data_IF_650172179413
#
_entry.id   IF_650172179413
#
_cell.length_a   1.000
_cell.length_b   1.000
_cell.length_c   1.000
_cell.angle_alpha   90.00
_cell.angle_beta   90.00
_cell.angle_gamma   90.00
#
_symmetry.space_group_name_H-M   'P 1'
#
loop_
_entity.id
_entity.type
_entity.pdbx_description
1 polymer ?
#
# COMPACT_ATOMS: atom_id res chain seq x y z
N UNK A 1 -21.71 -34.50 18.65
CA UNK A 1 -21.70 -33.45 18.16
C UNK A 1 -21.17 -32.12 18.43
N UNK A 2 -20.68 -31.77 19.93
CA UNK A 2 -19.92 -30.54 20.31
C UNK A 2 -18.93 -30.26 19.83
N UNK A 3 -17.89 -31.82 20.22
CA UNK A 3 -16.59 -31.62 19.83
C UNK A 3 -15.94 -31.56 18.62
N UNK A 4 -17.00 -31.94 17.54
CA UNK A 4 -17.23 -31.75 15.91
C UNK A 4 -16.93 -30.08 15.73
N UNK A 5 -18.01 -29.51 16.58
CA UNK A 5 -17.97 -28.17 16.24
C UNK A 5 -17.26 -27.31 17.01
N UNK A 6 -16.64 -27.78 17.90
CA UNK A 6 -15.32 -27.03 18.39
C UNK A 6 -13.60 -27.37 17.68
N UNK A 7 -13.96 -28.69 16.73
CA UNK A 7 -12.70 -28.96 15.67
C UNK A 7 -12.73 -27.98 14.93
N UNK A 8 -14.22 -27.52 13.94
CA UNK A 8 -14.16 -27.25 12.74
C UNK A 8 -14.00 -24.64 12.81
N UNK A 9 -14.58 -25.25 14.33
CA UNK A 9 -14.13 -23.50 15.00
C UNK A 9 -12.94 -23.15 15.02
N UNK A 10 -12.18 -24.66 15.42
CA UNK A 10 -10.56 -24.14 15.78
C UNK A 10 -9.83 -24.46 14.51
N UNK A 11 -10.14 -24.76 13.47
CA UNK A 11 -9.59 -25.29 11.80
C UNK A 11 -10.13 -24.00 11.22
N UNK A 12 -11.40 -23.29 11.67
CA UNK A 12 -11.33 -21.91 10.65
C UNK A 12 -10.76 -20.86 10.79
N UNK A 13 -10.60 -21.02 12.65
CA UNK A 13 -9.67 -19.77 13.12
C UNK A 13 -8.29 -20.01 13.33
N UNK A 14 -7.61 -21.55 12.82
CA UNK A 14 -6.02 -21.46 12.08
C UNK A 14 -5.84 -21.02 11.04
N UNK A 15 -7.06 -21.25 9.57
CA UNK A 15 -6.84 -20.37 8.71
C UNK A 15 -7.09 -19.22 8.12
N UNK A 16 -7.75 -18.39 9.09
CA UNK A 16 -7.68 -16.99 9.09
C UNK A 16 -6.27 -16.87 9.94
N UNK A 17 -5.66 -17.19 10.56
CA UNK A 17 -4.01 -16.77 10.89
C UNK A 17 -3.07 -17.25 9.60
N UNK A 18 -3.42 -18.09 8.88
CA UNK A 18 -2.40 -18.37 7.95
C UNK A 18 -2.65 -17.68 6.20
N UNK A 19 -3.47 -16.42 6.67
CA UNK A 19 -3.08 -15.36 5.17
C UNK A 19 -2.61 -14.69 5.49
N UNK A 20 -1.30 -15.13 4.85
CA UNK A 20 -0.06 -14.42 4.67
C UNK A 20 -1.04 -13.65 3.03
N UNK A 21 -0.29 -12.11 3.39
CA UNK A 21 -0.73 -11.04 3.13
C UNK A 21 -0.45 -11.32 1.44
N UNK A 22 -1.31 -12.02 0.56
CA UNK A 22 -1.07 -12.66 -0.67
C UNK A 22 -1.02 -11.17 -1.66
N UNK A 23 0.57 -11.36 -2.31
CA UNK A 23 0.50 -9.96 -3.53
C UNK A 23 -0.91 -10.42 -4.24
N UNK A 24 -1.12 -9.28 -4.51
CA UNK A 24 -2.49 -9.52 -5.71
C UNK A 24 -1.78 -9.87 -6.97
N UNK A 25 -2.96 -10.61 -7.38
CA UNK A 25 -2.73 -11.33 -8.36
C UNK A 25 -2.00 -10.81 -9.78
N UNK A 26 -2.15 -9.49 -10.10
CA UNK A 26 -1.66 -8.52 -10.52
C UNK A 26 0.34 -7.85 -10.71
N UNK A 27 0.54 -8.36 -9.25
CA UNK A 27 1.56 -7.81 -8.96
C UNK A 27 2.68 -9.08 -9.33
N UNK A 28 4.35 -8.68 -9.72
CA UNK A 28 5.18 -9.55 -10.05
C UNK A 28 5.39 -10.39 -9.42
N UNK A 29 5.55 -11.59 -9.48
CA UNK A 29 5.96 -12.58 -8.45
C UNK A 29 7.11 -11.95 -7.30
N UNK A 30 8.30 -11.55 -8.16
CA UNK A 30 9.38 -11.41 -7.47
C UNK A 30 9.76 -9.77 -7.11
N UNK A 31 8.41 -9.00 -7.29
CA UNK A 31 8.85 -7.37 -6.46
C UNK A 31 9.37 -7.63 -5.07
N UNK A 32 8.80 -8.31 -4.71
CA UNK A 32 9.27 -8.01 -3.00
C UNK A 32 10.55 -8.57 -2.85
N UNK A 33 11.71 -8.65 -3.33
CA UNK A 33 12.90 -9.03 -3.81
C UNK A 33 13.67 -7.53 -4.19
N UNK A 34 12.67 -7.07 -5.27
CA UNK A 34 13.60 -6.17 -5.95
C UNK A 34 13.08 -4.82 -4.96
N UNK A 35 12.21 -4.46 -4.07
CA UNK A 35 11.91 -3.54 -3.40
C UNK A 35 12.92 -3.58 -1.98
N UNK A 36 13.60 -4.84 -1.99
CA UNK A 36 13.89 -5.26 -0.44
C UNK A 36 14.63 -4.08 0.43
N UNK A 37 15.66 -3.92 -0.73
CA UNK A 37 16.74 -2.67 0.11
C UNK A 37 16.35 -1.55 0.41
N UNK A 38 15.19 -0.93 -1.22
CA UNK A 38 14.76 0.37 -0.40
C UNK A 38 13.88 0.26 1.10
N UNK A 39 13.11 -1.40 0.82
CA UNK A 39 12.10 -0.96 2.10
C UNK A 39 12.56 -0.76 3.54
N UNK A 40 13.82 -1.62 3.31
CA UNK A 40 15.16 -1.68 4.98
C UNK A 40 14.90 -0.33 4.93
N UNK A 41 15.80 0.32 3.90
CA UNK A 41 16.24 1.75 4.02
C UNK A 41 14.85 2.79 4.41
N UNK A 42 14.02 2.66 3.85
CA UNK A 42 12.43 3.71 4.15
C UNK A 42 12.27 3.14 5.86
N UNK A 43 12.24 1.99 6.16
CA UNK A 43 11.93 1.74 7.50
C UNK A 43 12.93 1.77 8.81
N UNK A 44 13.78 2.19 7.96
CA UNK A 44 15.05 2.66 8.91
C UNK A 44 15.50 3.68 9.21
N UNK A 45 14.80 4.57 7.91
CA UNK A 45 14.70 6.07 8.17
C UNK A 45 13.43 6.47 9.04
N UNK A 46 12.46 5.95 8.84
CA UNK A 46 11.27 6.73 9.43
C UNK A 46 10.75 6.04 10.49
N UNK A 47 11.84 4.66 10.83
CA UNK A 47 11.27 4.39 11.73
C UNK A 47 9.98 3.64 12.38
N UNK A 48 9.91 2.82 10.65
CA UNK A 48 8.51 2.17 11.07
C UNK A 48 9.04 0.97 10.74
N UNK A 49 8.25 -0.38 11.73
CA UNK A 49 7.98 -1.38 11.96
C UNK A 49 7.25 -2.29 10.72
N UNK A 50 7.51 -3.48 10.67
CA UNK A 50 6.93 -4.68 9.67
C UNK A 50 5.05 -4.61 10.57
N UNK A 51 4.79 -4.55 11.86
CA UNK A 51 3.87 -4.31 12.08
C UNK A 51 2.70 -3.48 11.44
N UNK A 52 3.39 -1.98 11.19
CA UNK A 52 2.56 -1.14 11.08
C UNK A 52 2.46 -0.93 9.86
N UNK A 53 3.59 -1.96 9.13
CA UNK A 53 3.38 -1.82 7.54
C UNK A 53 2.10 -2.42 6.81
N UNK A 54 1.76 -3.79 7.65
CA UNK A 54 1.14 -4.98 7.39
C UNK A 54 0.25 -4.69 7.76
N UNK A 55 -0.31 -3.70 8.90
CA UNK A 55 -1.65 -2.93 9.98
C UNK A 55 -2.26 -2.24 8.52
N UNK A 56 -1.24 -1.36 7.73
CA UNK A 56 -1.49 -0.41 6.59
C UNK A 56 -1.93 -1.75 5.72
N UNK A 57 -0.79 -2.22 5.13
CA UNK A 57 -1.66 -3.44 3.54
C UNK A 57 -2.99 -3.80 3.98
N UNK A 58 -3.36 -4.26 5.30
CA UNK A 58 -4.62 -4.68 5.74
C UNK A 58 -5.90 -4.02 5.71
N UNK A 59 -5.46 -2.30 5.15
CA UNK A 59 -6.31 -1.50 4.98
C UNK A 59 -6.70 -0.19 6.25
N UNK A 60 -5.82 -0.68 7.19
CA UNK A 60 -6.28 0.23 8.41
C UNK A 60 -4.30 1.04 8.36
N UNK A 61 -5.18 1.94 7.62
CA UNK A 61 -3.76 2.84 7.21
C UNK A 61 -3.36 4.03 8.47
N UNK A 62 -2.19 4.01 9.24
CA UNK A 62 -2.53 4.71 10.14
C UNK A 62 -1.87 5.98 9.97
N UNK A 63 -2.76 7.18 10.66
CA UNK A 63 -2.72 8.62 10.39
C UNK A 63 -1.58 9.26 11.21
N UNK A 64 0.15 8.34 10.85
CA UNK A 64 1.03 8.84 11.69
C UNK A 64 2.08 9.49 11.00
N UNK A 65 3.20 10.02 11.42
CA UNK A 65 3.73 10.71 10.48
C UNK A 65 5.26 9.93 10.02
N UNK A 66 5.78 8.64 10.72
CA UNK A 66 6.56 7.90 10.37
C UNK A 66 6.11 6.71 9.38
N UNK A 67 4.67 5.96 9.02
CA UNK A 67 4.14 5.24 7.71
C UNK A 67 4.04 6.22 6.62
N UNK A 68 2.96 7.60 6.74
CA UNK A 68 3.13 8.27 5.86
C UNK A 68 4.49 8.86 4.99
N UNK A 69 5.60 8.33 5.75
CA UNK A 69 6.74 8.84 5.41
C UNK A 69 7.74 7.90 4.75
N UNK A 70 7.44 6.41 5.47
CA UNK A 70 8.00 5.49 4.63
C UNK A 70 6.98 4.73 3.35
N UNK A 71 5.40 5.66 3.30
CA UNK A 71 4.68 5.63 2.21
C UNK A 71 5.64 6.14 0.69
N UNK A 72 5.61 7.69 0.69
CA UNK A 72 6.46 8.44 0.67
C UNK A 72 7.45 8.25 -0.06
N UNK A 73 8.68 7.88 0.79
CA UNK A 73 10.07 7.09 0.41
C UNK A 73 10.11 5.80 0.05
N UNK A 74 8.97 4.79 -0.28
CA UNK A 74 9.37 3.97 -1.30
C UNK A 74 8.80 4.34 -2.62
N UNK A 75 7.92 5.21 -2.95
CA UNK A 75 7.37 5.30 -3.84
C UNK A 75 8.21 6.30 -4.56
N UNK A 76 9.15 7.43 -3.83
CA UNK A 76 10.47 7.88 -4.52
C UNK A 76 11.08 7.48 -4.76
N UNK A 77 11.78 6.13 -4.16
CA UNK A 77 12.56 5.38 -4.71
C UNK A 77 12.65 4.61 -6.32
N UNK A 78 11.11 4.88 -6.81
CA UNK A 78 10.82 4.05 -8.23
C UNK A 78 10.06 5.15 -9.14
N UNK A 79 10.70 6.95 -8.71
CA UNK A 79 10.17 7.93 -9.40
C UNK A 79 8.43 8.04 -9.37
N UNK A 80 7.89 7.41 -8.44
CA UNK A 80 6.49 7.08 -8.77
C UNK A 80 5.90 8.73 -7.92
N UNK A 81 6.88 8.72 -7.33
CA UNK A 81 6.50 10.34 -6.54
C UNK A 81 7.50 11.20 -6.44
N UNK A 82 7.57 12.24 -6.24
CA UNK A 82 8.45 12.99 -6.72
C UNK A 82 9.14 13.76 -4.93
N UNK A 83 9.75 15.04 -5.12
CA UNK A 83 10.45 14.91 -3.63
C UNK A 83 9.34 16.44 -3.01
N UNK A 84 8.24 16.78 -3.50
CA UNK A 84 7.37 17.39 -3.33
C UNK A 84 6.11 16.72 -2.75
N UNK A 85 6.09 15.39 -2.89
CA UNK A 85 4.72 14.32 -2.72
C UNK A 85 3.88 14.76 -4.07
N UNK A 86 3.97 15.29 -4.70
CA UNK A 86 2.85 14.99 -5.85
C UNK A 86 3.59 13.48 -6.95
N UNK A 87 2.28 12.73 -7.27
CA UNK A 87 2.28 11.25 -7.85
C UNK A 87 2.25 11.54 -9.51
N UNK A 88 3.86 11.17 -10.00
CA UNK A 88 3.96 10.92 -11.48
C UNK A 88 2.84 10.13 -12.08
N UNK A 89 2.01 10.50 -12.79
CA UNK A 89 1.31 10.28 -13.06
C UNK A 89 1.27 8.67 -14.35
N UNK A 90 2.24 9.17 -14.87
CA UNK A 90 2.73 8.20 -16.05
C UNK A 90 3.61 7.12 -15.59
N UNK A 91 4.46 7.23 -14.71
CA UNK A 91 4.96 6.76 -13.95
C UNK A 91 4.79 5.32 -12.99
N UNK A 92 3.33 6.03 -12.81
CA UNK A 92 2.48 5.19 -11.43
C UNK A 92 1.85 4.37 -12.37
N UNK A 93 0.81 4.96 -13.69
CA UNK A 93 -0.07 4.33 -14.13
C UNK A 93 0.94 2.91 -14.95
N UNK A 94 2.35 3.34 -15.26
CA UNK A 94 3.07 2.20 -16.04
C UNK A 94 3.34 1.08 -15.16
N UNK A 95 3.57 1.45 -13.72
CA UNK A 95 4.10 0.37 -13.31
C UNK A 95 2.18 -0.97 -13.37
N UNK A 96 1.22 -0.35 -13.80
CA UNK A 96 -0.21 -1.05 -13.47
C UNK A 96 -0.47 -1.71 -14.70
N UNK A 97 -0.90 -2.83 -14.62
CA UNK A 97 -1.59 -3.29 -15.80
C UNK A 97 -2.26 -2.79 -16.43
N UNK A 98 -2.93 -2.99 -17.90
CA UNK A 98 -3.54 -1.94 -18.61
C UNK A 98 -4.86 -2.19 -18.42
N UNK A 99 -5.52 -2.97 -17.89
CA UNK A 99 -7.26 -3.13 -17.60
C UNK A 99 -7.32 -1.98 -16.30
N UNK A 100 -6.37 -1.77 -15.39
CA UNK A 100 -6.29 -0.58 -14.61
C UNK A 100 -6.06 0.95 -14.74
N UNK A 101 -4.99 1.51 -16.02
CA UNK A 101 -4.93 2.21 -16.12
C UNK A 101 -5.62 3.35 -16.59
N UNK A 102 -6.37 3.10 -17.09
CA UNK A 102 -7.53 4.21 -17.42
C UNK A 102 -8.67 4.19 -15.89
N UNK A 103 -8.80 3.59 -15.16
CA UNK A 103 -9.41 3.46 -13.56
C UNK A 103 -8.16 4.29 -12.74
N UNK A 104 -7.40 4.20 -12.84
CA UNK A 104 -6.09 4.63 -12.00
C UNK A 104 -6.08 6.25 -12.53
N UNK A 105 -6.25 6.66 -13.74
CA UNK A 105 -5.80 7.87 -14.06
C UNK A 105 -7.16 8.91 -13.85
N UNK A 106 -8.11 8.44 -14.26
CA UNK A 106 -9.58 8.94 -13.80
C UNK A 106 -9.61 9.44 -11.64
N UNK A 107 -8.97 8.62 -11.48
CA UNK A 107 -9.09 8.18 -9.48
C UNK A 107 -7.86 9.17 -9.20
N UNK A 108 -6.88 9.34 -10.04
CA UNK A 108 -5.56 10.46 -9.74
C UNK A 108 -6.16 11.79 -10.06
N UNK A 109 -7.06 11.68 -11.21
CA UNK A 109 -7.38 13.15 -11.37
C UNK A 109 -8.46 13.65 -10.54
N UNK A 110 -9.64 12.13 -10.07
CA UNK A 110 -10.14 13.10 -8.93
C UNK A 110 -9.51 13.22 -7.47
N UNK A 111 -8.63 12.97 -7.13
CA UNK A 111 -7.85 12.92 -6.34
C UNK A 111 -6.51 14.12 -6.49
N UNK A 112 -6.53 15.19 -7.37
CA UNK A 112 -5.79 15.93 -7.60
C UNK A 112 -5.96 16.97 -6.42
N UNK A 113 -4.69 17.66 -6.09
CA UNK A 113 -4.92 19.08 -5.08
C UNK A 113 -5.45 18.72 -3.82
N UNK A 114 -5.39 17.82 -2.92
CA UNK A 114 -5.69 17.67 -1.61
C UNK A 114 -4.86 18.18 -0.70
N UNK A 115 -3.40 18.60 -1.02
CA UNK A 115 -2.35 19.34 -0.41
C UNK A 115 -2.24 18.75 0.86
N UNK A 116 -1.19 18.99 1.67
CA UNK A 116 -0.71 18.39 2.76
C UNK A 116 0.09 19.54 3.79
N UNK A 117 0.78 19.45 5.10
CA UNK A 117 1.57 20.28 5.64
C UNK A 117 2.90 19.82 5.14
N UNK A 118 3.25 18.92 4.26
CA UNK A 118 4.60 18.46 4.36
C UNK A 118 4.35 17.19 2.72
N UNK A 119 5.33 17.09 2.04
CA UNK A 119 5.24 15.82 1.36
C UNK A 119 4.52 14.48 0.92
N UNK A 120 5.22 13.93 2.90
CA UNK A 120 4.67 12.76 3.59
C UNK A 120 2.95 12.69 3.43
N UNK A 121 2.58 14.10 3.96
CA UNK A 121 1.38 14.31 4.13
C UNK A 121 0.31 14.04 2.55
N UNK A 122 1.30 14.98 1.98
CA UNK A 122 0.07 15.79 0.42
C UNK A 122 0.07 14.34 0.15
N UNK A 123 1.08 12.93 -0.04
CA UNK A 123 1.01 11.68 -0.56
C UNK A 123 -0.04 10.93 -0.16
N UNK A 124 -0.02 11.02 1.35
CA UNK A 124 -0.81 10.34 2.32
C UNK A 124 -1.84 11.10 2.18
N UNK A 125 -2.67 11.79 1.71
CA UNK A 125 -4.03 12.70 1.72
C UNK A 125 -4.74 12.43 0.06
N UNK A 126 -3.62 12.45 -1.10
CA UNK A 126 -4.13 11.92 -2.31
C UNK A 126 -4.43 10.15 -1.99
N UNK A 127 -3.57 9.47 -1.53
CA UNK A 127 -4.09 8.30 -0.90
C UNK A 127 -5.25 7.94 -0.60
N UNK A 128 -5.83 8.43 0.64
CA UNK A 128 -7.07 8.34 1.56
C UNK A 128 -7.82 8.85 0.26
N UNK A 129 -7.96 9.41 -0.89
CA UNK A 129 -8.73 9.42 -1.61
C UNK A 129 -8.62 8.72 -2.97
N UNK A 130 -7.85 8.46 -3.21
CA UNK A 130 -7.44 7.26 -4.40
C UNK A 130 -8.13 6.03 -4.25
N UNK A 131 -8.05 5.78 -2.49
CA UNK A 131 -8.29 3.73 -2.51
C UNK A 131 -10.05 3.65 -2.68
N UNK A 132 -10.70 4.16 -2.03
CA UNK A 132 -11.87 4.25 -1.93
C UNK A 132 -12.60 3.89 -3.58
N UNK A 133 -11.61 4.89 -4.29
CA UNK A 133 -11.82 5.39 -5.84
C UNK A 133 -11.85 3.84 -6.93
N UNK A 134 -9.87 3.24 -6.51
CA UNK A 134 -9.57 2.24 -6.99
C UNK A 134 -9.23 1.20 -5.41
N UNK A 135 -10.08 0.27 -4.94
CA UNK A 135 -9.58 -0.74 -3.77
C UNK A 135 -8.89 -1.60 -4.69
N UNK A 136 -9.48 -2.21 -5.65
CA UNK A 136 -8.60 -3.47 -6.23
C UNK A 136 -6.70 -2.50 -6.66
N UNK A 137 -6.32 -1.87 -6.64
CA UNK A 137 -4.97 -1.22 -6.37
C UNK A 137 -4.24 -0.85 -5.24
N UNK A 138 -5.13 -1.35 -4.15
CA UNK A 138 -4.44 -0.74 -2.87
C UNK A 138 -3.60 -1.95 -2.50
N UNK A 139 -2.54 -2.01 -2.55
CA UNK A 139 -1.50 -2.81 -1.69
C UNK A 139 -0.08 -1.74 -0.72
N UNK A 140 0.28 -2.66 -0.05
CA UNK A 140 1.53 -1.40 0.98
C UNK A 140 2.84 -2.68 0.67
N UNK A 141 3.79 -2.75 0.58
CA UNK A 141 5.19 -3.42 0.53
C UNK A 141 5.60 -3.57 1.89
#
# INVERSE_FOLDING_TARGET
MEKLRLVIILTLCFQTILIRAKLPDWAPPDIIELVAEDKKRCMDEHKVDQATIDKADNGDIPNEQNIKCYMHCMMESFSVVDEDGEIEEETFVGFLPEQFQTKARQSLSACANKGGADPCDKLYNTMMCFIPLAPELWYVL
#
